data_IF_541166347609
#
_entry.id   IF_541166347609
#
_cell.length_a   1.000
_cell.length_b   1.000
_cell.length_c   1.000
_cell.angle_alpha   90.00
_cell.angle_beta   90.00
_cell.angle_gamma   90.00
#
_symmetry.space_group_name_H-M   'P 1'
#
loop_
_entity.id
_entity.type
_entity.pdbx_description
1 polymer ?
#
# COMPACT_ATOMS: atom_id res chain seq x y z
N UNK A 1 -12.59 4.94 -18.27
CA UNK A 1 -12.29 5.61 -17.04
C UNK A 1 -10.66 5.14 -17.12
N UNK A 2 -9.52 5.37 -17.69
CA UNK A 2 -8.08 4.99 -17.11
C UNK A 2 -7.82 5.44 -15.89
N UNK A 3 -7.68 4.41 -15.12
CA UNK A 3 -7.34 4.93 -13.94
C UNK A 3 -5.53 4.93 -13.81
N UNK A 4 -5.50 6.05 -13.74
CA UNK A 4 -4.23 6.10 -14.37
C UNK A 4 -3.01 5.57 -13.34
N UNK A 5 -2.59 4.42 -13.45
CA UNK A 5 -1.66 3.70 -12.91
C UNK A 5 -0.18 4.61 -11.95
N UNK A 6 -0.52 5.11 -11.07
CA UNK A 6 0.42 5.98 -10.25
C UNK A 6 1.49 5.35 -9.41
N UNK A 7 2.47 5.50 -10.26
CA UNK A 7 3.83 5.58 -9.56
C UNK A 7 3.93 5.63 -8.11
N UNK A 8 4.48 5.31 -7.41
CA UNK A 8 4.76 5.30 -5.72
C UNK A 8 6.03 4.57 -5.12
N UNK A 9 6.55 5.55 -4.23
CA UNK A 9 7.61 4.74 -3.88
C UNK A 9 7.32 4.57 -1.78
N UNK A 10 7.69 3.34 -1.26
CA UNK A 10 7.35 3.03 0.01
C UNK A 10 8.40 3.57 0.54
N UNK A 11 8.21 4.90 1.79
CA UNK A 11 8.77 5.52 2.16
C UNK A 11 8.88 5.22 3.95
N UNK A 12 8.45 4.26 3.95
CA UNK A 12 8.46 2.91 5.67
C UNK A 12 9.48 2.45 5.59
N UNK A 13 10.22 1.69 4.52
CA UNK A 13 11.27 0.71 4.13
C UNK A 13 12.52 1.61 4.12
N UNK A 14 13.30 0.85 4.44
CA UNK A 14 14.94 0.84 4.16
C UNK A 14 15.53 1.09 2.70
N UNK A 15 14.72 0.11 1.99
CA UNK A 15 15.37 0.27 0.14
C UNK A 15 14.56 1.23 -0.44
N UNK A 16 13.16 1.94 0.59
CA UNK A 16 12.17 2.74 -0.32
C UNK A 16 11.79 1.68 -1.68
N UNK A 17 11.32 0.84 -1.62
CA UNK A 17 11.10 -0.11 -3.06
C UNK A 17 9.71 0.86 -4.03
N UNK A 18 10.07 0.66 -5.20
CA UNK A 18 9.07 1.64 -5.89
C UNK A 18 8.16 0.50 -6.34
N UNK A 19 7.09 1.06 -6.89
CA UNK A 19 5.95 0.13 -7.58
C UNK A 19 5.01 1.15 -8.31
N UNK A 20 3.42 0.22 -8.70
CA UNK A 20 2.63 0.63 -8.61
C UNK A 20 1.53 0.50 -8.03
N UNK A 21 1.00 2.11 -7.53
CA UNK A 21 -0.21 2.07 -6.54
C UNK A 21 -1.88 1.55 -7.58
N UNK A 22 -2.33 0.17 -6.90
CA UNK A 22 -3.62 -0.01 -7.39
C UNK A 22 -4.23 0.52 -6.88
N UNK A 23 -4.77 0.35 -5.72
CA UNK A 23 -6.15 1.13 -4.95
C UNK A 23 -5.97 1.40 -3.31
N UNK A 24 -6.74 2.18 -2.73
CA UNK A 24 -6.94 1.83 -1.39
C UNK A 24 -7.96 1.07 -0.56
N UNK A 25 -7.99 0.01 -0.07
CA UNK A 25 -9.12 -0.79 0.30
C UNK A 25 -8.64 -1.30 1.98
N UNK A 26 -9.98 -1.44 2.62
CA UNK A 26 -9.88 -1.94 3.88
C UNK A 26 -9.68 -3.43 4.14
N UNK A 27 -8.65 -3.37 4.96
CA UNK A 27 -7.81 -4.76 5.51
C UNK A 27 -8.31 -4.78 6.54
N UNK A 28 -8.61 -6.41 7.04
CA UNK A 28 -9.09 -6.67 8.27
C UNK A 28 -7.84 -7.17 9.02
N UNK A 29 -7.63 -6.56 10.75
CA UNK A 29 -6.63 -6.67 11.00
C UNK A 29 -7.22 -7.19 12.87
N UNK A 30 -6.48 -7.81 13.68
CA UNK A 30 -6.75 -8.06 14.50
C UNK A 30 -5.87 -7.30 15.56
N UNK A 31 -6.27 -6.44 16.67
CA UNK A 31 -5.78 -5.87 17.51
C UNK A 31 -4.90 -6.79 18.62
N UNK A 32 -4.40 -6.74 19.67
CA UNK A 32 -3.48 -7.43 20.55
C UNK A 32 -4.97 -8.40 21.20
N UNK A 33 -6.10 -7.50 21.39
CA UNK A 33 -7.09 -8.73 22.08
C UNK A 33 -8.21 -9.98 21.03
N UNK A 34 -7.24 -9.34 19.95
CA UNK A 34 -8.10 -10.30 19.03
C UNK A 34 -9.03 -9.96 18.48
N UNK A 35 -9.08 -8.27 18.74
CA UNK A 35 -10.97 -7.73 18.32
C UNK A 35 -10.63 -7.42 16.78
N UNK A 36 -11.05 -7.89 15.73
CA UNK A 36 -11.07 -7.69 14.54
C UNK A 36 -11.54 -5.46 13.92
N UNK A 37 -10.94 -5.27 13.70
CA UNK A 37 -10.72 -3.90 13.19
C UNK A 37 -10.65 -3.97 11.33
N UNK A 38 -10.90 -2.99 10.56
CA UNK A 38 -10.51 -2.64 9.59
C UNK A 38 -9.99 -1.54 9.28
N UNK A 39 -8.44 -1.70 8.72
CA UNK A 39 -7.93 0.04 8.55
C UNK A 39 -7.48 0.06 7.00
N UNK A 40 -7.80 1.13 6.67
CA UNK A 40 -7.85 1.77 5.32
C UNK A 40 -6.22 1.07 4.86
N UNK A 41 -5.44 0.34 3.87
CA UNK A 41 -4.31 0.26 3.60
C UNK A 41 -4.00 0.70 1.95
N UNK A 42 -2.64 0.78 1.46
CA UNK A 42 -2.35 1.29 0.17
C UNK A 42 -2.28 0.07 -0.58
N UNK A 43 -2.59 -0.48 -1.41
CA UNK A 43 -2.50 -1.63 -2.00
C UNK A 43 -1.20 -1.34 -2.72
N UNK A 44 0.31 -1.66 -3.66
CA UNK A 44 1.12 -1.20 -4.24
C UNK A 44 1.80 -2.78 -4.81
N UNK A 45 1.32 -2.57 -6.28
CA UNK A 45 2.24 -3.70 -6.93
C UNK A 45 4.00 -3.57 -6.84
N UNK A 46 5.05 -4.05 -6.69
CA UNK A 46 6.05 -4.02 -6.66
C UNK A 46 6.59 -4.07 -7.62
N UNK A 47 7.58 -3.57 -8.27
CA UNK A 47 8.36 -3.86 -9.48
C UNK A 47 8.78 -5.13 -9.78
N UNK A 48 8.83 -5.91 -8.55
CA UNK A 48 8.97 -7.57 -8.92
C UNK A 48 7.99 -8.28 -8.89
N UNK A 49 7.28 -7.73 -9.06
CA UNK A 49 5.83 -8.67 -9.37
C UNK A 49 4.94 -8.90 -8.46
N UNK A 50 5.58 -8.62 -7.02
CA UNK A 50 4.71 -9.08 -5.84
C UNK A 50 4.16 -7.90 -5.01
N UNK A 51 2.44 -8.25 -4.75
CA UNK A 51 1.81 -7.15 -3.90
C UNK A 51 1.91 -6.97 -2.79
N UNK A 52 1.97 -6.11 -2.53
CA UNK A 52 2.01 -5.46 -0.73
C UNK A 52 1.01 -4.34 -1.08
N UNK A 53 0.96 -4.49 0.36
CA UNK A 53 0.00 -3.50 1.52
C UNK A 53 0.53 -2.92 2.33
N UNK A 54 0.53 -1.61 2.29
CA UNK A 54 1.40 -0.62 3.57
C UNK A 54 -0.26 0.44 3.75
N UNK A 55 0.68 1.75 5.13
CA UNK A 55 -0.17 1.99 5.41
C UNK A 55 -0.29 3.28 4.40
N UNK A 56 -1.20 3.64 4.00
CA UNK A 56 -1.11 5.32 3.53
C UNK A 56 -0.16 6.44 3.80
N UNK A 57 0.27 6.56 4.74
CA UNK A 57 1.10 7.49 5.26
C UNK A 57 2.58 6.94 4.84
N UNK A 58 2.76 5.92 4.44
CA UNK A 58 4.10 5.08 4.02
C UNK A 58 4.52 5.17 2.51
N UNK A 59 3.13 5.61 1.66
CA UNK A 59 3.07 5.57 0.37
C UNK A 59 3.56 6.90 0.03
N UNK A 60 4.49 7.67 -0.64
CA UNK A 60 4.58 8.62 -1.60
C UNK A 60 4.53 8.40 -3.20
N UNK A 61 3.58 9.31 -3.99
CA UNK A 61 3.62 9.28 -4.91
C UNK A 61 4.31 10.01 -6.14
N UNK A 62 4.82 9.07 -6.92
CA UNK A 62 6.02 9.90 -7.84
C UNK A 62 5.30 10.50 -9.09
N UNK A 63 5.88 11.42 -9.51
CA UNK A 63 5.51 12.09 -10.76
C UNK A 63 5.85 11.59 -12.16
#
# INVERSE_FOLDING_TARGET
MSEENRRCKIVGRHDKPEGMFVKFAPVKFYDEGNNPYAAEQAIVELDNGRVMTVNPDEIQFIK
#
